data_IF_056658867614
#
_entry.id   IF_056658867614
#
_cell.length_a   1.000
_cell.length_b   1.000
_cell.length_c   1.000
_cell.angle_alpha   90.00
_cell.angle_beta   90.00
_cell.angle_gamma   90.00
#
_symmetry.space_group_name_H-M   'P 1'
#
loop_
_entity.id
_entity.type
_entity.pdbx_description
1 polymer ?
#
# COMPACT_ATOMS: atom_id res chain seq x y z
N UNK A 1 14.72 -20.72 -14.08
CA UNK A 1 13.92 -19.52 -14.08
C UNK A 1 12.38 -18.92 -13.54
N UNK A 2 12.78 -18.16 -12.50
CA UNK A 2 11.82 -17.50 -11.91
C UNK A 2 10.24 -16.85 -12.97
N UNK A 3 9.15 -17.84 -12.95
CA UNK A 3 7.80 -17.61 -13.15
C UNK A 3 7.58 -16.42 -12.66
N UNK A 4 7.72 -14.80 -13.96
CA UNK A 4 7.05 -13.47 -13.46
C UNK A 4 5.85 -13.64 -12.89
N UNK A 5 5.54 -13.42 -11.37
CA UNK A 5 4.28 -13.33 -11.30
C UNK A 5 3.39 -12.50 -11.90
N UNK A 6 2.13 -12.48 -12.43
CA UNK A 6 1.92 -11.39 -13.29
C UNK A 6 0.66 -11.25 -12.42
N UNK A 7 0.94 -9.75 -11.42
CA UNK A 7 0.17 -9.50 -10.56
C UNK A 7 -1.16 -8.90 -10.64
N UNK A 8 -2.41 -8.83 -9.86
CA UNK A 8 -3.56 -8.14 -10.97
C UNK A 8 -3.58 -6.91 -10.48
N UNK A 9 -3.85 -6.56 -11.97
CA UNK A 9 -3.50 -5.11 -12.48
C UNK A 9 -4.88 -4.12 -12.34
N UNK A 10 -5.04 -3.06 -11.77
CA UNK A 10 -6.14 -2.26 -11.77
C UNK A 10 -6.17 -0.79 -10.71
N UNK A 11 -7.63 -0.54 -10.63
CA UNK A 11 -7.49 0.62 -9.80
C UNK A 11 -8.32 0.09 -8.00
N UNK A 12 -7.41 0.59 -6.97
CA UNK A 12 -8.33 0.52 -6.03
C UNK A 12 -8.43 1.96 -5.42
N UNK A 13 -9.25 1.58 -3.95
CA UNK A 13 -9.99 2.86 -2.82
C UNK A 13 -9.55 2.51 -1.85
N UNK A 14 -8.66 3.40 -1.01
CA UNK A 14 -8.43 3.20 0.07
C UNK A 14 -9.54 4.25 0.83
N UNK A 15 -10.34 3.64 2.07
CA UNK A 15 -11.81 4.05 2.74
C UNK A 15 -10.94 4.59 4.59
N UNK A 16 -11.16 5.41 4.51
CA UNK A 16 -11.20 5.88 5.92
C UNK A 16 -12.83 5.51 6.06
N UNK A 17 -13.78 4.73 7.17
CA UNK A 17 -14.60 4.10 7.54
C UNK A 17 -15.01 5.27 8.31
N UNK A 18 -14.56 5.67 9.25
CA UNK A 18 -15.09 7.17 9.92
C UNK A 18 -15.14 8.30 9.92
N UNK A 19 -14.09 8.29 8.92
CA UNK A 19 -14.33 9.91 7.92
C UNK A 19 -14.89 9.50 6.89
N UNK A 20 -15.23 9.20 6.40
CA UNK A 20 -15.77 8.75 4.74
C UNK A 20 -15.14 9.27 4.00
N UNK A 21 -13.41 9.69 4.47
CA UNK A 21 -12.31 9.94 3.39
C UNK A 21 -12.10 8.86 2.56
N UNK A 22 -12.23 8.88 1.24
CA UNK A 22 -11.78 8.07 0.13
C UNK A 22 -10.40 8.87 -0.65
N UNK A 23 -9.49 7.25 -0.79
CA UNK A 23 -8.32 7.64 -1.37
C UNK A 23 -8.27 6.53 -2.77
N UNK A 24 -8.31 7.14 -4.14
CA UNK A 24 -8.36 6.72 -4.92
C UNK A 24 -6.88 6.06 -5.37
N UNK A 25 -6.05 4.68 -5.89
CA UNK A 25 -5.21 4.96 -7.05
C UNK A 25 -5.07 3.82 -7.54
N UNK A 26 -3.82 3.68 -8.51
CA UNK A 26 -3.67 2.41 -9.48
C UNK A 26 -2.39 1.71 -9.27
N UNK A 27 -2.71 0.24 -10.07
CA UNK A 27 -1.33 -0.10 -9.86
C UNK A 27 -1.50 -1.08 -10.74
N UNK A 28 0.10 -1.82 -11.38
CA UNK A 28 0.02 -3.07 -12.41
C UNK A 28 0.02 -3.99 -11.19
N UNK A 29 0.45 -3.92 -10.08
CA UNK A 29 0.16 -5.01 -9.14
C UNK A 29 -0.56 -4.62 -7.75
N UNK A 30 -1.42 -4.44 -7.58
CA UNK A 30 -2.52 -4.28 -6.84
C UNK A 30 -1.79 -5.15 -4.88
N UNK A 31 -1.53 -6.58 -5.48
CA UNK A 31 -0.83 -6.57 -3.98
C UNK A 31 0.11 -6.59 -3.45
N UNK A 32 0.92 -5.73 -4.43
CA UNK A 32 2.58 -5.25 -3.94
C UNK A 32 2.08 -3.89 -3.39
N UNK A 33 1.38 -3.18 -4.25
CA UNK A 33 0.69 -1.54 -3.83
C UNK A 33 0.12 -1.22 -2.13
N UNK A 34 -1.13 -2.44 -2.05
CA UNK A 34 -1.33 -2.43 -0.94
C UNK A 34 0.07 -2.73 0.35
N UNK A 35 0.71 -3.75 0.50
CA UNK A 35 1.50 -3.83 0.90
C UNK A 35 2.89 -2.84 1.28
N UNK A 36 2.49 -1.54 0.38
CA UNK A 36 3.71 -0.87 0.19
C UNK A 36 2.85 0.15 1.09
N UNK A 37 1.45 0.33 0.55
CA UNK A 37 1.03 1.82 1.23
C UNK A 37 0.97 1.62 3.26
N UNK A 38 0.98 -0.15 3.29
CA UNK A 38 0.27 0.12 4.65
C UNK A 38 2.18 -0.06 5.40
N UNK A 39 2.99 -0.45 4.69
CA UNK A 39 3.95 -0.18 5.50
C UNK A 39 4.88 1.26 5.51
N UNK A 40 4.28 2.03 4.02
CA UNK A 40 4.83 3.26 4.48
C UNK A 40 3.68 4.15 5.91
N UNK A 41 2.43 3.78 5.76
CA UNK A 41 1.53 4.43 6.37
C UNK A 41 2.16 4.33 8.12
N UNK A 42 2.29 2.82 8.23
CA UNK A 42 3.11 2.24 9.51
C UNK A 42 4.41 2.71 10.09
N UNK A 43 5.36 3.11 9.07
CA UNK A 43 6.67 3.83 9.37
C UNK A 43 6.43 5.37 9.32
N UNK A 44 4.99 6.12 9.09
CA UNK A 44 4.97 7.07 9.34
C UNK A 44 5.75 8.21 8.01
N UNK A 45 5.80 7.53 6.88
CA UNK A 45 6.57 8.03 5.73
C UNK A 45 5.69 7.82 4.26
N UNK A 46 4.60 7.61 4.16
CA UNK A 46 3.75 7.81 3.36
C UNK A 46 3.39 9.25 2.77
N UNK A 47 3.49 9.28 1.02
CA UNK A 47 3.62 10.61 0.44
C UNK A 47 2.53 11.11 0.48
N UNK A 48 1.85 10.66 0.62
CA UNK A 48 0.27 11.67 1.06
C UNK A 48 0.44 11.72 2.32
N UNK A 49 0.58 13.22 2.77
CA UNK A 49 0.30 13.66 4.07
C UNK A 49 -0.96 13.53 4.34
N UNK A 50 -2.02 13.58 3.59
CA UNK A 50 -3.45 13.57 4.14
C UNK A 50 -3.90 12.41 5.08
N UNK A 51 -3.53 10.98 3.79
CA UNK A 51 -3.38 10.04 4.18
C UNK A 51 -2.95 9.40 5.43
N UNK A 52 -1.43 9.79 5.48
CA UNK A 52 -0.79 9.64 6.39
C UNK A 52 -1.91 10.55 8.40
N UNK A 53 -1.84 11.44 7.56
CA UNK A 53 -2.55 12.23 9.06
C UNK A 53 -3.71 11.59 9.64
N UNK A 54 -4.82 11.23 8.64
CA UNK A 54 -6.28 10.31 8.43
C UNK A 54 -5.57 9.04 9.38
N UNK A 55 -4.07 8.34 8.91
CA UNK A 55 -4.35 7.19 9.36
C UNK A 55 -3.69 7.24 11.01
N UNK A 56 -2.40 8.17 11.49
CA UNK A 56 -2.36 8.53 12.81
C UNK A 56 -3.00 9.00 13.69
N UNK A 57 -4.34 9.52 12.80
CA UNK A 57 -5.42 10.07 13.80
C UNK A 57 -6.67 9.12 14.58
N UNK A 58 -7.02 7.89 13.33
CA UNK A 58 -8.22 6.96 13.07
C UNK A 58 -7.29 5.29 13.39
N UNK A 59 -6.15 5.29 12.76
CA UNK A 59 -5.17 4.06 13.60
C UNK A 59 -5.78 2.96 11.72
N UNK A 60 -5.10 1.92 12.05
CA UNK A 60 -5.28 1.03 10.97
C UNK A 60 -6.60 0.51 10.83
N UNK A 61 -7.50 0.05 11.87
CA UNK A 61 -8.70 -0.72 11.92
C UNK A 61 -9.76 0.42 11.11
N UNK A 62 -9.39 1.63 10.91
CA UNK A 62 -10.50 2.69 10.73
C UNK A 62 -10.08 2.50 9.01
N UNK A 63 -9.05 1.84 8.36
CA UNK A 63 -9.11 1.85 6.60
C UNK A 63 -9.26 0.63 6.28
N UNK A 64 -10.45 0.53 4.97
CA UNK A 64 -10.76 -0.42 4.44
C UNK A 64 -10.02 -0.27 3.03
N UNK A 65 -9.58 -1.48 2.52
CA UNK A 65 -9.11 -1.45 1.07
C UNK A 65 -9.99 -2.38 0.00
N UNK A 66 -10.18 -1.89 -1.12
CA UNK A 66 -11.34 -2.07 -1.93
C UNK A 66 -11.01 -1.89 -3.68
N UNK A 67 -11.20 -3.16 -4.20
CA UNK A 67 -10.54 -3.09 -5.44
C UNK A 67 -11.72 -2.68 -6.83
N UNK A 68 -11.60 -1.41 -7.36
CA UNK A 68 -12.81 -0.57 -7.85
C UNK A 68 -12.61 -1.26 -9.27
N UNK A 69 -11.84 -1.57 -10.15
CA UNK A 69 -11.38 -2.26 -11.64
C UNK A 69 -10.60 -2.50 -11.29
N UNK A 70 -10.49 -3.98 -12.58
CA UNK A 70 -9.09 -4.34 -13.14
C UNK A 70 -9.06 -4.10 -14.29
N UNK A 71 -7.59 -3.78 -14.85
CA UNK A 71 -7.72 -3.30 -15.99
C UNK A 71 -6.62 -4.30 -16.32
N UNK A 72 -6.47 -4.28 -17.71
CA UNK A 72 -5.91 -5.42 -18.79
C UNK A 72 -4.56 -5.01 -19.37
N UNK A 73 -4.55 -3.53 -19.70
CA UNK A 73 -3.13 -2.46 -20.23
C UNK A 73 -3.14 -1.59 -19.26
N UNK A 74 -1.72 -1.43 -19.42
CA UNK A 74 -1.03 -0.47 -18.37
C UNK A 74 -1.96 1.06 -18.81
N UNK A 75 -1.40 1.68 -19.62
CA UNK A 75 -1.87 2.23 -20.25
C UNK A 75 -3.27 3.37 -19.89
N UNK A 76 -4.22 2.56 -19.77
CA UNK A 76 -5.15 2.66 -18.92
C UNK A 76 -5.64 3.15 -17.69
N UNK A 77 -4.58 2.85 -16.65
CA UNK A 77 -4.20 2.81 -15.37
C UNK A 77 -4.82 4.64 -14.84
N UNK A 78 -3.59 5.34 -15.66
CA UNK A 78 -3.84 7.05 -15.76
C UNK A 78 -5.61 6.84 -15.52
N UNK A 79 -6.03 6.97 -16.79
CA UNK A 79 -7.41 7.48 -17.56
C UNK A 79 -8.73 6.88 -16.35
N UNK A 80 -8.42 5.42 -15.65
CA UNK A 80 -9.36 5.11 -14.45
C UNK A 80 -9.41 5.59 -13.95
N UNK A 81 -8.17 5.51 -12.93
CA UNK A 81 -7.87 6.49 -11.32
C UNK A 81 -8.47 7.74 -11.87
N UNK A 82 -8.18 8.39 -12.78
CA UNK A 82 -8.76 9.97 -12.58
C UNK A 82 -10.27 10.06 -13.03
N UNK A 83 -10.99 8.71 -13.67
CA UNK A 83 -12.60 8.49 -14.15
C UNK A 83 -12.76 8.23 -12.29
N UNK A 84 -12.42 7.27 -11.31
CA UNK A 84 -12.97 6.85 -9.92
C UNK A 84 -12.87 8.41 -9.50
N UNK A 85 -11.34 8.81 -9.07
CA UNK A 85 -11.64 9.92 -8.36
C UNK A 85 -12.54 11.34 -8.87
N UNK A 86 -12.86 11.59 -10.13
CA UNK A 86 -13.68 11.96 -10.23
C UNK A 86 -15.25 11.70 -9.70
N UNK A 87 -15.40 10.51 -10.55
CA UNK A 87 -17.13 9.83 -9.91
C UNK A 87 -17.14 9.99 -8.49
N UNK A 88 -16.14 9.27 -7.63
CA UNK A 88 -16.20 9.45 -6.11
C UNK A 88 -16.16 10.70 -5.53
N UNK A 89 -15.58 11.39 -6.15
CA UNK A 89 -15.05 13.00 -5.70
C UNK A 89 -13.85 12.76 -4.45
N UNK A 90 -12.97 11.81 -4.56
CA UNK A 90 -11.96 11.07 -3.94
C UNK A 90 -10.90 12.14 -3.99
N UNK A 91 -9.59 11.67 -3.18
CA UNK A 91 -8.61 12.68 -3.03
C UNK A 91 -7.41 10.99 -3.37
N UNK A 92 -6.21 11.69 -4.03
CA UNK A 92 -5.35 10.95 -4.91
C UNK A 92 -5.00 10.05 -4.00
N UNK A 93 -4.59 8.77 -3.72
CA UNK A 93 -3.89 7.50 -2.83
C UNK A 93 -2.20 8.30 -3.09
N UNK A 94 -1.81 7.94 -4.22
CA UNK A 94 -0.02 8.37 -4.54
C UNK A 94 -0.43 8.94 -5.55
N UNK A 95 0.75 9.68 -6.54
CA UNK A 95 0.60 10.77 -7.58
C UNK A 95 0.73 9.28 -8.32
N UNK A 96 -0.14 8.87 -9.46
CA UNK A 96 0.06 8.38 -10.87
C UNK A 96 1.57 8.02 -11.41
N UNK A 97 2.02 9.12 -11.20
CA UNK A 97 3.68 9.92 -12.05
C UNK A 97 4.69 8.79 -11.27
N UNK A 98 4.39 8.19 -9.88
CA UNK A 98 5.32 8.26 -9.31
C UNK A 98 5.82 6.82 -9.15
N UNK A 99 4.98 5.81 -10.42
CA UNK A 99 5.23 4.05 -10.63
C UNK A 99 6.84 3.86 -11.62
N UNK A 100 7.12 5.24 -11.89
CA UNK A 100 8.71 5.24 -12.86
C UNK A 100 9.85 5.56 -11.45
N UNK A 101 9.44 5.80 -10.30
CA UNK A 101 10.39 6.03 -8.98
C UNK A 101 10.50 5.06 -8.23
N UNK A 102 9.66 4.40 -8.28
CA UNK A 102 10.20 3.24 -7.03
C UNK A 102 10.99 2.20 -7.84
N UNK A 103 10.69 1.96 -9.16
CA UNK A 103 11.42 0.81 -10.21
C UNK A 103 12.55 1.04 -9.87
N UNK A 104 13.24 1.49 -9.24
CA UNK A 104 15.30 0.89 -8.39
C UNK A 104 14.27 0.17 -7.32
N UNK A 105 14.87 -0.91 -8.16
CA UNK A 105 14.92 -1.64 -6.68
C UNK A 105 16.02 -1.55 -6.24
N UNK A 106 16.61 -0.85 -4.99
CA UNK A 106 17.52 -1.09 -3.85
C UNK A 106 17.96 -2.38 -3.79
N UNK A 107 18.79 -2.39 -4.23
CA UNK A 107 19.92 -3.95 -4.25
C UNK A 107 20.64 -3.09 -2.93
N UNK A 108 19.88 -3.89 -1.88
CA UNK A 108 20.37 -4.13 -0.77
C UNK A 108 21.26 -5.49 -0.18
N UNK A 109 22.22 -5.21 -0.12
CA UNK A 109 24.09 -6.05 0.18
C UNK A 109 23.05 -7.27 0.98
N UNK A 110 23.20 -8.42 0.86
CA UNK A 110 23.06 -9.44 2.12
C UNK A 110 23.23 -9.14 3.47
N UNK A 111 24.67 -8.27 3.36
CA UNK A 111 25.25 -8.17 4.70
C UNK A 111 23.54 -7.09 5.60
N UNK A 112 23.24 -6.30 4.95
CA UNK A 112 22.71 -5.03 5.17
C UNK A 112 21.18 -5.50 5.67
N UNK A 113 20.81 -7.20 4.88
CA UNK A 113 19.47 -7.87 5.58
C UNK A 113 20.03 -8.67 6.56
N UNK A 114 21.12 -9.07 6.59
CA UNK A 114 21.47 -10.11 7.54
C UNK A 114 21.40 -8.71 8.93
N UNK A 115 21.73 -7.50 8.93
CA UNK A 115 21.58 -6.91 10.12
C UNK A 115 20.34 -5.98 10.73
N UNK A 116 19.70 -5.75 9.05
CA UNK A 116 18.42 -5.83 9.63
C UNK A 116 17.23 -6.50 10.05
N UNK A 117 17.90 -8.07 9.59
CA UNK A 117 17.35 -9.26 10.64
C UNK A 117 17.53 -9.57 12.13
N UNK A 118 18.84 -9.17 12.13
CA UNK A 118 19.55 -8.88 13.16
C UNK A 118 19.05 -8.20 14.42
N UNK A 119 18.38 -7.04 13.65
CA UNK A 119 18.34 -5.78 14.61
C UNK A 119 16.41 -5.79 14.93
N UNK A 120 15.72 -7.04 14.38
CA UNK A 120 14.60 -7.61 14.45
C UNK A 120 13.37 -6.65 13.87
N UNK A 121 13.85 -5.68 13.11
CA UNK A 121 13.28 -5.22 12.28
C UNK A 121 12.81 -6.22 10.83
N UNK A 122 12.06 -7.32 10.91
CA UNK A 122 11.98 -8.21 10.18
C UNK A 122 10.63 -7.49 9.18
N UNK A 123 11.02 -7.85 8.20
CA UNK A 123 9.31 -7.24 6.92
C UNK A 123 8.53 -7.75 8.07
N UNK A 124 7.19 -6.62 7.31
CA UNK A 124 6.21 -6.36 7.71
C UNK A 124 5.20 -7.43 8.13
N UNK A 125 5.48 -9.24 7.06
CA UNK A 125 5.22 -10.36 7.81
C UNK A 125 5.73 -10.93 9.66
N UNK A 126 6.69 -10.79 9.80
CA UNK A 126 6.94 -10.84 11.26
C UNK A 126 6.24 -9.90 12.27
N UNK A 127 6.17 -8.48 11.93
CA UNK A 127 5.70 -7.85 12.97
C UNK A 127 3.76 -7.87 13.42
N UNK A 128 3.78 -8.71 12.00
CA UNK A 128 2.08 -8.74 11.78
C UNK A 128 2.16 -9.92 12.90
N UNK A 129 3.14 -11.09 12.36
CA UNK A 129 2.79 -12.54 13.36
C UNK A 129 2.87 -12.23 14.79
N UNK A 130 3.78 -11.19 14.99
CA UNK A 130 4.10 -10.89 16.72
C UNK A 130 2.81 -9.95 17.09
N UNK A 131 2.24 -9.46 16.65
CA UNK A 131 1.08 -8.92 16.72
C UNK A 131 0.06 -9.99 17.40
N UNK A 132 -0.31 -10.67 16.12
CA UNK A 132 -1.28 -12.03 16.22
C UNK A 132 -0.66 -12.96 17.13
N UNK A 133 0.07 -12.83 17.64
CA UNK A 133 0.75 -13.64 18.58
C UNK A 133 0.10 -13.07 20.39
N UNK A 134 0.52 -11.63 20.23
CA UNK A 134 0.64 -11.30 21.26
C UNK A 134 -1.36 -11.36 21.84
N UNK A 135 -2.21 -10.82 20.85
CA UNK A 135 -3.45 -10.75 20.92
C UNK A 135 -3.96 -12.06 21.47
N UNK A 136 -3.53 -13.59 20.97
CA UNK A 136 -3.65 -15.00 21.15
C UNK A 136 -3.22 -15.15 22.58
N UNK A 137 -2.57 -14.52 23.49
CA UNK A 137 -2.10 -15.52 24.44
C UNK A 137 -2.06 -14.22 25.82
N UNK A 138 -3.46 -13.14 25.37
CA UNK A 138 -3.88 -12.30 26.12
C UNK A 138 -5.23 -12.41 26.25
N UNK A 139 -6.17 -13.52 25.72
CA UNK A 139 -7.52 -13.82 25.38
C UNK A 139 -7.77 -14.79 26.26
#
# INVERSE_FOLDING_TARGET
MRKARKGLMGVYILKNSLTSELFVGGSPSLSTCITNHFTLLFSNIHTNKEMQSSWNTFGSTAFEFSITEIVSDKSQLASRVEFWRKSLNANLAEDINLFHKYTGMLSVGNDTKDEIKALGMGSFDSSINELISFYKNNS
#
